data_IF_242961320878
#
_entry.id   IF_242961320878
#
_cell.length_a   1.000
_cell.length_b   1.000
_cell.length_c   1.000
_cell.angle_alpha   90.00
_cell.angle_beta   90.00
_cell.angle_gamma   90.00
#
_symmetry.space_group_name_H-M   'P 1'
#
loop_
_entity.id
_entity.type
_entity.pdbx_description
1 polymer ?
#
# COMPACT_ATOMS: atom_id res chain seq x y z
N UNK A 1 -3.37 -33.12 -19.88
CA UNK A 1 -2.17 -32.24 -19.59
C UNK A 1 -0.91 -33.58 -18.42
N UNK A 2 -0.01 -33.26 -18.51
CA UNK A 2 0.83 -33.93 -17.48
C UNK A 2 0.80 -33.44 -16.38
N UNK A 3 1.77 -34.39 -15.66
CA UNK A 3 1.95 -33.84 -14.25
C UNK A 3 2.94 -32.43 -13.78
N UNK A 4 3.45 -32.71 -14.57
CA UNK A 4 4.36 -31.37 -14.80
C UNK A 4 3.93 -29.82 -14.76
N UNK A 5 2.95 -30.41 -16.19
CA UNK A 5 2.18 -28.83 -16.67
C UNK A 5 1.64 -28.83 -15.32
N UNK A 6 1.01 -29.98 -14.47
CA UNK A 6 0.08 -29.48 -13.71
C UNK A 6 0.93 -28.56 -12.28
N UNK A 7 2.41 -28.70 -12.42
CA UNK A 7 2.73 -28.32 -11.14
C UNK A 7 3.31 -26.90 -12.09
N UNK A 8 3.42 -26.54 -13.15
CA UNK A 8 3.59 -25.44 -13.68
C UNK A 8 2.73 -24.55 -13.18
N UNK A 9 1.72 -24.78 -12.99
CA UNK A 9 0.36 -24.01 -12.78
C UNK A 9 0.51 -23.68 -11.20
N UNK A 10 0.48 -24.10 -10.45
CA UNK A 10 0.45 -24.52 -9.05
C UNK A 10 1.30 -23.49 -8.80
N UNK A 11 2.78 -23.55 -9.46
CA UNK A 11 4.11 -22.67 -9.07
C UNK A 11 3.37 -21.02 -9.88
N UNK A 12 2.71 -21.04 -10.46
CA UNK A 12 1.69 -19.16 -10.59
C UNK A 12 0.81 -18.99 -9.46
N UNK A 13 0.62 -19.62 -8.56
CA UNK A 13 -0.17 -18.94 -7.55
C UNK A 13 0.63 -17.90 -6.73
N UNK A 14 -0.39 -17.20 -6.55
CA UNK A 14 -0.11 -15.47 -5.40
C UNK A 14 -0.80 -15.87 -4.15
N UNK A 15 0.33 -15.47 -2.88
CA UNK A 15 -0.34 -15.34 -1.72
C UNK A 15 -0.50 -14.53 -1.66
N UNK A 16 -1.71 -13.57 -0.69
CA UNK A 16 -2.07 -12.19 -0.63
C UNK A 16 -2.53 -12.28 0.75
N UNK A 17 -1.52 -11.47 1.25
CA UNK A 17 -2.49 -11.28 2.76
C UNK A 17 -2.99 -9.60 2.69
N UNK A 18 -4.52 -9.92 3.54
CA UNK A 18 -5.26 -8.77 3.54
C UNK A 18 -4.89 -8.01 4.84
N UNK A 19 -4.24 -6.77 5.01
CA UNK A 19 -4.39 -5.80 6.51
C UNK A 19 -5.26 -5.51 6.69
N UNK A 20 -6.28 -5.89 7.47
CA UNK A 20 -7.45 -5.56 8.00
C UNK A 20 -7.47 -5.03 9.30
N UNK A 21 -6.50 -3.55 9.03
CA UNK A 21 -6.00 -2.86 10.31
C UNK A 21 -6.95 -1.67 10.20
N UNK A 22 -6.61 -1.26 11.33
CA UNK A 22 -7.75 0.07 11.90
C UNK A 22 -6.52 1.43 11.60
N UNK A 23 -6.17 2.08 11.16
CA UNK A 23 -4.92 2.83 11.21
C UNK A 23 -5.81 4.33 11.69
N UNK A 24 -4.96 5.06 12.37
CA UNK A 24 -5.15 6.21 13.13
C UNK A 24 -4.97 7.29 12.26
N UNK A 25 -6.48 7.67 12.05
CA UNK A 25 -6.59 9.47 11.49
C UNK A 25 -5.11 10.08 11.75
N UNK A 26 -4.53 10.79 10.76
CA UNK A 26 -3.63 11.85 10.91
C UNK A 26 -2.49 11.00 11.48
N UNK A 27 -2.35 9.85 11.94
CA UNK A 27 -0.91 9.60 12.45
C UNK A 27 -0.33 8.85 11.33
N UNK A 28 0.40 9.20 10.58
CA UNK A 28 1.32 8.48 9.24
C UNK A 28 1.82 7.61 9.77
N UNK A 29 3.03 7.89 10.70
CA UNK A 29 3.56 7.58 11.02
C UNK A 29 3.32 5.90 12.18
N UNK A 30 2.35 6.22 12.45
CA UNK A 30 1.68 4.94 13.04
C UNK A 30 1.21 4.27 12.21
N UNK A 31 0.38 4.83 11.04
CA UNK A 31 0.01 3.63 10.11
C UNK A 31 1.34 3.15 9.49
N UNK A 32 2.40 3.74 9.16
CA UNK A 32 3.49 3.47 8.81
C UNK A 32 4.09 1.33 9.37
N UNK A 33 3.99 2.55 10.87
CA UNK A 33 4.47 1.18 11.21
C UNK A 33 3.49 -0.16 11.54
N UNK A 34 2.51 0.19 11.69
CA UNK A 34 1.31 -0.86 11.71
C UNK A 34 1.93 -1.69 10.37
N UNK A 35 1.81 -0.89 9.16
CA UNK A 35 1.81 -1.87 8.09
C UNK A 35 3.00 -2.48 8.02
N UNK A 36 4.22 -2.14 8.18
CA UNK A 36 5.43 -2.80 8.31
C UNK A 36 5.36 -4.13 9.41
N UNK A 37 4.39 -3.71 10.47
CA UNK A 37 5.04 -5.19 11.42
C UNK A 37 3.70 -6.10 11.29
N UNK A 38 2.67 -5.83 10.05
CA UNK A 38 1.33 -6.65 9.39
C UNK A 38 2.87 -7.11 8.20
N UNK A 39 3.44 -6.75 7.39
CA UNK A 39 4.33 -7.08 6.47
C UNK A 39 5.28 -7.93 6.92
N UNK A 40 6.10 -7.89 8.41
CA UNK A 40 6.69 -9.37 8.74
C UNK A 40 6.17 -10.31 8.69
N UNK A 41 4.90 -10.28 9.66
CA UNK A 41 4.11 -11.47 10.09
C UNK A 41 3.41 -12.19 8.41
N UNK A 42 3.32 -11.39 8.18
CA UNK A 42 2.81 -11.65 6.53
C UNK A 42 3.72 -12.74 5.89
N UNK A 43 5.34 -12.46 5.76
CA UNK A 43 6.32 -12.75 5.26
C UNK A 43 6.34 -14.05 6.11
N UNK A 44 6.02 -14.18 7.42
CA UNK A 44 6.64 -15.34 7.92
C UNK A 44 5.78 -16.48 7.66
N UNK A 45 4.52 -16.52 6.86
CA UNK A 45 3.40 -17.11 6.32
C UNK A 45 3.18 -17.01 5.24
N UNK A 46 4.41 -17.23 4.05
CA UNK A 46 5.04 -16.98 2.85
C UNK A 46 3.61 -15.90 2.12
N UNK A 47 3.28 -14.75 2.23
CA UNK A 47 2.66 -14.20 1.59
C UNK A 47 3.52 -13.61 0.55
N UNK A 48 3.51 -13.43 -0.67
CA UNK A 48 3.73 -12.72 -2.29
C UNK A 48 3.58 -11.04 -1.92
N UNK A 49 2.16 -10.83 -1.48
CA UNK A 49 2.03 -9.32 -1.38
C UNK A 49 1.66 -8.46 -0.06
N UNK A 50 1.12 -8.17 0.53
CA UNK A 50 0.18 -7.68 1.03
C UNK A 50 -0.47 -6.24 0.99
N UNK A 51 -1.68 -6.46 0.88
CA UNK A 51 -3.07 -5.12 0.86
C UNK A 51 -3.12 -4.70 1.68
N UNK A 52 -3.53 -3.41 1.55
CA UNK A 52 -3.91 -2.23 3.00
C UNK A 52 -5.22 -2.05 1.90
N UNK A 53 -6.27 -1.55 3.10
CA UNK A 53 -7.42 -0.98 2.57
C UNK A 53 -6.77 1.03 1.89
N UNK A 54 -7.63 1.38 1.20
CA UNK A 54 -8.20 2.76 0.94
C UNK A 54 -7.70 3.34 2.29
N UNK A 55 -6.83 4.38 1.36
CA UNK A 55 -6.54 5.72 2.24
C UNK A 55 -5.74 5.31 3.34
N UNK A 56 -5.35 4.12 3.81
CA UNK A 56 -4.94 3.60 5.15
C UNK A 56 -4.01 4.56 5.63
N UNK A 57 -2.64 4.99 4.74
CA UNK A 57 -1.46 5.59 5.39
C UNK A 57 -2.56 7.07 6.47
N UNK A 58 -3.29 8.38 5.82
CA UNK A 58 -4.13 8.98 6.37
C UNK A 58 -5.03 8.32 7.19
N UNK A 59 -5.72 7.67 6.97
CA UNK A 59 -6.84 7.07 7.76
C UNK A 59 -8.30 7.70 7.31
N UNK A 60 -9.03 7.30 7.34
CA UNK A 60 -10.48 7.71 6.67
C UNK A 60 -11.60 7.75 7.58
N UNK A 61 -12.15 8.80 7.13
CA UNK A 61 -11.57 9.96 6.21
C UNK A 61 -10.95 11.08 6.11
N UNK A 62 -10.10 11.24 5.38
CA UNK A 62 -8.70 12.41 5.71
C UNK A 62 -9.12 13.81 6.01
N UNK A 63 -10.46 13.75 5.23
CA UNK A 63 -11.13 15.17 5.01
C UNK A 63 -10.11 16.29 4.76
N UNK A 64 -9.97 17.36 5.43
CA UNK A 64 -9.16 18.65 5.17
C UNK A 64 -7.62 18.56 5.70
N UNK A 65 -6.81 17.20 6.38
CA UNK A 65 -5.59 16.64 6.07
C UNK A 65 -5.29 16.76 4.85
N UNK A 66 -5.69 16.59 4.10
CA UNK A 66 -4.71 16.04 2.62
C UNK A 66 -4.53 17.30 2.20
N UNK A 67 -5.24 18.62 2.69
CA UNK A 67 -5.18 19.94 2.01
C UNK A 67 -3.42 20.58 2.62
N UNK A 68 -3.04 19.61 3.93
CA UNK A 68 -1.68 20.27 4.45
C UNK A 68 -0.82 20.15 3.40
N UNK A 69 0.01 20.83 3.19
CA UNK A 69 1.25 20.69 2.59
C UNK A 69 2.26 19.57 3.47
N UNK A 70 2.21 20.03 4.88
CA UNK A 70 2.95 19.04 5.69
C UNK A 70 2.80 17.84 6.07
N UNK A 71 1.95 17.62 5.87
CA UNK A 71 0.94 16.29 5.96
C UNK A 71 0.85 15.67 5.08
N UNK A 72 0.64 15.95 3.26
CA UNK A 72 1.21 15.55 2.09
C UNK A 72 2.90 14.74 2.23
N UNK A 73 3.63 15.48 2.62
CA UNK A 73 4.82 15.63 2.66
C UNK A 73 5.60 14.36 3.65
N UNK A 74 4.92 14.67 4.51
CA UNK A 74 4.79 13.09 5.72
C UNK A 74 4.34 11.68 4.64
N UNK A 75 3.38 12.03 4.15
CA UNK A 75 2.49 10.55 3.36
C UNK A 75 3.69 10.59 2.28
N UNK A 76 4.06 11.21 1.70
CA UNK A 76 5.46 11.18 0.73
C UNK A 76 6.71 10.13 1.33
N UNK A 77 6.94 11.12 2.73
CA UNK A 77 8.11 10.37 3.32
C UNK A 77 8.04 8.74 3.49
N UNK A 78 6.42 8.57 4.20
CA UNK A 78 6.11 6.88 4.56
C UNK A 78 6.05 6.36 3.18
N UNK A 79 5.61 6.70 2.01
CA UNK A 79 5.45 5.86 1.05
C UNK A 79 6.84 5.05 0.54
N UNK A 80 7.86 6.17 0.47
CA UNK A 80 9.40 6.20 0.32
C UNK A 80 10.05 5.26 1.62
N UNK A 81 9.64 5.22 2.63
CA UNK A 81 9.86 4.10 3.81
C UNK A 81 9.59 3.02 3.16
N UNK A 82 8.39 2.59 2.85
CA UNK A 82 7.78 1.72 2.76
C UNK A 82 8.37 0.82 1.51
N UNK A 83 8.46 1.95 0.47
CA UNK A 83 9.19 1.00 -0.88
C UNK A 83 10.47 0.32 -0.37
N UNK A 84 11.30 1.51 0.21
CA UNK A 84 12.54 0.91 0.81
C UNK A 84 12.75 -0.36 1.40
N UNK A 85 12.05 -0.43 2.17
CA UNK A 85 12.02 -1.86 3.66
C UNK A 85 11.34 -2.67 2.65
N UNK A 86 10.82 -2.84 1.10
CA UNK A 86 10.48 -3.86 0.10
C UNK A 86 11.91 -4.42 -0.25
N UNK A 87 13.03 -3.70 -0.60
CA UNK A 87 14.20 -4.14 -0.90
C UNK A 87 14.99 -5.62 -0.81
N UNK A 88 13.82 -5.82 0.78
CA UNK A 88 14.61 -7.11 1.66
C UNK A 88 14.02 -8.41 0.54
N UNK A 89 13.74 -8.25 -0.22
CA UNK A 89 12.91 -9.20 -1.15
C UNK A 89 11.75 -10.14 -0.43
N UNK A 90 11.54 -9.13 0.47
CA UNK A 90 9.86 -9.90 1.00
C UNK A 90 8.38 -9.14 0.50
N UNK A 91 7.13 -9.67 0.38
CA UNK A 91 6.35 -9.31 0.27
C UNK A 91 6.47 -7.62 -0.25
N UNK A 92 6.06 -7.83 -1.72
CA UNK A 92 5.27 -6.42 -2.22
C UNK A 92 4.41 -5.52 -1.42
N UNK A 93 4.02 -4.63 -1.09
CA UNK A 93 3.31 -3.67 -0.58
C UNK A 93 2.29 -3.13 -2.06
N UNK A 94 0.98 -2.92 -1.54
CA UNK A 94 -0.27 -2.05 -2.20
C UNK A 94 -0.83 -1.67 -0.91
N UNK A 95 -0.38 -0.46 -0.58
CA UNK A 95 -0.56 1.19 0.19
C UNK A 95 -1.98 1.70 -0.39
N UNK A 96 -2.88 2.17 0.18
CA UNK A 96 -3.80 3.28 -0.16
C UNK A 96 -3.34 3.99 0.67
N UNK A 97 -3.20 5.27 -0.22
CA UNK A 97 -3.03 6.95 0.03
C UNK A 97 -3.11 8.03 -0.71
N UNK A 98 -3.68 9.03 0.26
CA UNK A 98 -3.47 10.22 -1.00
C UNK A 98 -2.29 10.60 -1.64
N UNK A 99 -2.53 11.22 -2.90
CA UNK A 99 -1.38 11.24 -3.86
C UNK A 99 -1.11 13.23 -4.28
N UNK A 100 0.17 13.84 -4.27
CA UNK A 100 -0.19 15.01 -4.53
C UNK A 100 0.58 14.99 -6.04
N UNK A 101 -0.20 15.13 -6.76
CA UNK A 101 0.95 15.08 -8.42
C UNK A 101 0.74 16.42 -9.25
N UNK A 102 1.37 17.42 -9.59
CA UNK A 102 1.07 19.10 -10.37
C UNK A 102 -0.17 19.56 -9.49
N UNK A 103 -0.02 19.82 -8.23
CA UNK A 103 -0.73 20.84 -7.39
C UNK A 103 -2.34 19.85 -7.46
N UNK A 104 -2.70 18.76 -7.73
CA UNK A 104 -3.88 18.08 -7.59
C UNK A 104 -3.70 16.30 -7.11
N UNK A 105 -4.53 16.30 -6.12
CA UNK A 105 -4.72 15.31 -5.16
C UNK A 105 -5.46 14.09 -5.74
N UNK A 106 -5.03 13.34 -5.22
CA UNK A 106 -5.66 11.76 -5.80
C UNK A 106 -5.93 10.79 -4.53
N UNK A 107 -7.03 10.08 -4.52
CA UNK A 107 -6.55 8.69 -3.60
C UNK A 107 -6.51 7.88 -4.56
N UNK A 108 -5.02 7.56 -4.08
CA UNK A 108 -4.48 6.23 -4.49
C UNK A 108 -3.93 5.29 -3.91
N UNK A 109 -3.64 4.18 -4.94
CA UNK A 109 -3.07 2.62 -4.44
C UNK A 109 -1.99 2.76 -5.25
N UNK A 110 -0.68 2.58 -4.31
CA UNK A 110 0.70 2.30 -4.39
C UNK A 110 1.21 1.18 -4.68
N UNK A 111 2.13 0.57 -5.58
CA UNK A 111 2.52 -0.59 -5.56
C UNK A 111 4.36 -0.88 -5.08
N UNK A 112 4.35 -1.49 -4.31
CA UNK A 112 5.86 -1.08 -3.89
C UNK A 112 6.64 -2.65 -3.83
N UNK A 113 7.43 -2.47 -4.66
CA UNK A 113 8.66 -3.70 -4.63
C UNK A 113 9.99 -3.62 -4.67
N UNK A 114 10.92 -4.53 -4.69
CA UNK A 114 12.03 -4.45 -4.68
C UNK A 114 13.11 -3.43 -4.78
N UNK A 115 12.24 -2.34 -3.50
CA UNK A 115 13.04 -1.32 -3.18
C UNK A 115 12.32 -0.27 -3.88
N UNK A 116 11.04 -0.20 -4.71
CA UNK A 116 10.57 1.00 -6.17
C UNK A 116 9.48 1.41 -5.57
N UNK A 117 9.02 1.88 -5.82
CA UNK A 117 7.65 2.58 -5.97
C UNK A 117 7.29 2.06 -7.87
N UNK A 118 6.64 0.16 -8.15
CA UNK A 118 6.59 -0.19 -9.35
C UNK A 118 5.26 0.23 -9.55
N UNK A 119 4.38 1.14 -9.18
CA UNK A 119 3.21 1.86 -10.13
C UNK A 119 2.43 2.58 -8.93
N UNK A 120 1.64 3.35 -9.44
CA UNK A 120 0.33 4.02 -9.09
C UNK A 120 -0.88 4.28 -9.94
N UNK A 121 -1.82 3.77 -8.70
CA UNK A 121 -3.36 3.65 -9.58
C UNK A 121 -4.11 4.95 -9.04
N UNK A 122 -4.45 5.88 -9.29
CA UNK A 122 -5.51 6.50 -8.93
C UNK A 122 -7.05 6.31 -8.94
N UNK A 123 -7.83 6.73 -8.33
CA UNK A 123 -9.31 6.55 -8.12
C UNK A 123 -9.84 7.05 -9.16
N UNK A 124 -10.47 6.38 -9.85
CA UNK A 124 -11.39 7.16 -11.15
C UNK A 124 -13.03 7.34 -10.76
N UNK A 125 -13.32 7.76 -11.43
CA UNK A 125 -15.22 8.23 -11.12
C UNK A 125 -15.47 8.08 -10.02
N UNK A 126 -15.07 8.87 -9.45
CA UNK A 126 -15.24 9.50 -7.81
C UNK A 126 -16.35 9.71 -7.84
N UNK A 127 -17.50 9.19 -6.61
CA UNK A 127 -18.71 9.98 -6.88
C UNK A 127 -19.23 11.20 -6.81
N UNK A 128 -19.96 11.95 -7.54
CA UNK A 128 -19.89 13.09 -7.43
C UNK A 128 -20.77 13.74 -6.16
N UNK A 129 -20.24 14.29 -4.91
CA UNK A 129 -20.28 14.05 -3.33
C UNK A 129 -20.70 15.39 -3.72
N UNK A 130 -20.58 15.90 -4.78
CA UNK A 130 -21.24 18.10 -5.10
C UNK A 130 -22.64 18.26 -4.36
#
# INVERSE_FOLDING_TARGET
>A
MTPAETQKFDSLSVSVALAQLNPHLGDVSANCQKLLQMRERAAAKGADIILTPEMFLAGYPADDLVLRADFMDRIEAAISRLAKATADGGPAIIVGAPCRDKEVLYNSAFILDGGKIVARRDKVNLPNYG
#
